data_IF_884470857616
#
_entry.id   IF_884470857616
#
_cell.length_a   1.000
_cell.length_b   1.000
_cell.length_c   1.000
_cell.angle_alpha   90.00
_cell.angle_beta   90.00
_cell.angle_gamma   90.00
#
_symmetry.space_group_name_H-M   'P 1'
#
loop_
_entity.id
_entity.type
_entity.pdbx_description
1 polymer ?
#
# COMPACT_ATOMS: atom_id res chain seq x y z
N UNK A 1 11.68 10.71 -2.69
CA UNK A 1 12.01 12.12 -2.59
C UNK A 1 10.34 12.05 -1.68
N UNK A 2 10.11 12.74 -0.71
CA UNK A 2 8.78 12.43 0.57
C UNK A 2 7.70 13.39 -0.03
N UNK A 3 6.34 12.76 -0.42
CA UNK A 3 5.74 14.00 -1.00
C UNK A 3 4.92 14.05 -0.13
N UNK A 4 4.81 14.46 1.56
CA UNK A 4 4.19 14.74 2.21
C UNK A 4 3.35 13.79 2.93
N UNK A 5 2.48 14.31 4.02
CA UNK A 5 1.63 12.86 4.73
C UNK A 5 0.60 12.59 4.45
N UNK A 6 0.19 11.54 4.74
CA UNK A 6 -1.41 11.07 3.96
C UNK A 6 -1.96 10.47 5.18
N UNK A 7 -3.15 10.54 5.30
CA UNK A 7 -4.00 9.75 7.01
C UNK A 7 -4.76 8.51 6.10
N UNK A 8 -4.71 7.56 6.06
CA UNK A 8 -5.69 6.72 6.09
C UNK A 8 -6.45 6.00 7.39
N UNK A 9 -7.75 5.81 7.54
CA UNK A 9 -8.63 5.51 8.11
C UNK A 9 -9.21 4.22 7.80
N UNK A 10 -8.74 3.64 9.00
CA UNK A 10 -9.04 1.66 9.11
C UNK A 10 -10.68 1.79 9.44
N UNK A 11 -11.27 0.50 9.07
CA UNK A 11 -12.47 -0.11 9.54
C UNK A 11 -13.03 0.30 10.63
N UNK A 12 -11.80 0.20 11.90
CA UNK A 12 -11.96 0.45 13.07
C UNK A 12 -12.21 2.28 13.28
N UNK A 13 -11.74 2.49 12.45
CA UNK A 13 -11.88 4.10 12.65
C UNK A 13 -10.73 5.15 13.18
N UNK A 14 -9.57 4.26 13.39
CA UNK A 14 -8.76 4.28 13.41
C UNK A 14 -7.46 5.31 12.73
N UNK A 15 -6.94 6.05 12.56
CA UNK A 15 -6.66 6.87 11.87
C UNK A 15 -5.18 6.89 11.98
N UNK A 16 -4.19 6.55 10.80
CA UNK A 16 -3.29 5.80 10.34
C UNK A 16 -2.44 7.02 9.67
N UNK A 17 -1.34 7.27 9.93
CA UNK A 17 -0.51 8.67 9.64
C UNK A 17 0.94 7.98 8.66
N UNK A 18 0.59 7.90 7.32
CA UNK A 18 1.85 7.23 6.93
C UNK A 18 3.12 8.78 5.91
N UNK A 19 3.76 8.69 5.29
CA UNK A 19 4.37 9.28 4.74
C UNK A 19 4.50 8.82 3.03
N UNK A 20 4.05 9.83 2.53
CA UNK A 20 4.13 9.42 1.22
C UNK A 20 5.35 9.33 0.16
N UNK A 21 5.90 8.95 -0.51
CA UNK A 21 7.25 8.76 -1.32
C UNK A 21 6.70 8.35 -3.10
N UNK A 22 7.81 8.83 -3.78
CA UNK A 22 7.74 8.33 -4.89
C UNK A 22 8.25 6.82 -5.20
N UNK A 23 7.85 6.59 -6.21
CA UNK A 23 7.48 4.77 -6.53
C UNK A 23 9.26 4.51 -6.81
N UNK A 24 9.68 5.68 -7.33
CA UNK A 24 11.36 5.28 -7.44
C UNK A 24 12.23 5.99 -6.33
N UNK A 25 11.40 5.96 -5.46
CA UNK A 25 12.83 6.32 -3.96
C UNK A 25 13.29 5.22 -3.93
N UNK A 26 14.03 5.21 -3.02
CA UNK A 26 15.31 4.10 -2.17
C UNK A 26 14.87 3.73 -1.35
N UNK A 27 13.85 2.76 -0.88
CA UNK A 27 13.51 2.63 0.66
C UNK A 27 14.80 1.95 1.47
N UNK A 28 14.77 2.34 2.61
CA UNK A 28 15.46 1.53 3.77
C UNK A 28 14.88 0.59 4.42
N UNK A 29 15.76 -0.16 4.93
CA UNK A 29 15.49 -1.89 5.51
C UNK A 29 14.83 -1.49 6.81
N UNK A 30 13.36 -1.01 6.69
CA UNK A 30 12.66 -0.91 8.03
C UNK A 30 11.65 -1.65 8.01
N UNK A 31 10.59 -2.18 8.97
CA UNK A 31 9.50 -2.94 9.09
C UNK A 31 8.48 -1.77 9.11
N UNK A 32 8.14 -1.86 8.28
CA UNK A 32 6.15 -1.09 8.08
C UNK A 32 5.43 -1.89 7.54
N UNK A 33 3.96 -0.62 7.39
CA UNK A 33 2.85 -1.16 6.41
C UNK A 33 2.80 0.04 5.15
N UNK A 34 2.92 -1.02 4.02
CA UNK A 34 3.13 0.32 3.11
C UNK A 34 1.66 0.40 2.15
N UNK A 35 1.38 1.25 1.41
CA UNK A 35 0.27 1.32 0.72
C UNK A 35 0.95 1.93 -0.70
N UNK A 36 0.44 0.86 -1.58
CA UNK A 36 0.77 1.58 -3.01
C UNK A 36 0.01 2.32 -3.34
N UNK A 37 0.29 3.35 -4.51
CA UNK A 37 -0.82 4.20 -4.83
C UNK A 37 -0.70 4.71 -6.23
N UNK A 38 -1.96 5.29 -6.43
CA UNK A 38 -1.45 6.65 -7.88
C UNK A 38 -1.98 7.25 -7.23
N UNK A 39 -1.19 8.20 -7.53
CA UNK A 39 -1.63 9.58 -6.52
C UNK A 39 -1.61 10.30 -7.70
N UNK A 40 -3.00 11.45 -7.15
CA UNK A 40 -3.21 12.64 -8.73
C UNK A 40 -3.97 13.35 -7.82
N UNK A 41 -3.35 15.14 -8.00
CA UNK A 41 -4.36 16.23 -7.44
C UNK A 41 -5.71 16.03 -8.48
N UNK A 42 -6.62 16.21 -7.38
CA UNK A 42 -7.82 16.90 -8.26
C UNK A 42 -7.88 18.60 -8.60
N UNK A 43 -9.16 18.90 -9.74
CA UNK A 43 -8.69 20.06 -10.30
C UNK A 43 -9.72 21.33 -9.51
N UNK A 44 -9.95 21.05 -8.67
CA UNK A 44 -10.84 21.96 -7.41
C UNK A 44 -9.73 23.24 -7.29
N UNK A 45 -10.75 23.99 -6.49
CA UNK A 45 -9.94 25.18 -5.92
C UNK A 45 -8.82 25.31 -5.17
N UNK A 46 -8.90 23.89 -4.21
CA UNK A 46 -7.87 23.29 -3.30
C UNK A 46 -7.25 22.42 -3.89
N UNK A 47 -6.01 22.25 -4.43
CA UNK A 47 -5.28 20.76 -5.30
C UNK A 47 -5.28 20.19 -3.75
N UNK A 48 -6.04 18.91 -4.01
CA UNK A 48 -5.73 17.92 -2.73
C UNK A 48 -5.01 16.82 -3.85
N UNK A 49 -4.22 15.98 -2.86
CA UNK A 49 -3.83 15.13 -3.43
C UNK A 49 -4.96 13.60 -3.46
N UNK A 50 -5.15 13.25 -4.22
CA UNK A 50 -6.02 12.01 -3.99
C UNK A 50 -5.29 10.84 -4.23
N UNK A 51 -5.86 9.85 -3.53
CA UNK A 51 -4.61 8.42 -3.60
C UNK A 51 -5.71 6.92 -4.07
N UNK A 52 -5.42 6.64 -5.23
CA UNK A 52 -6.12 5.36 -5.63
C UNK A 52 -5.72 4.19 -5.18
N UNK A 53 -6.18 3.64 -4.32
CA UNK A 53 -5.47 2.45 -3.86
C UNK A 53 -4.83 1.14 -4.66
N UNK A 54 -4.04 0.60 -4.59
CA UNK A 54 -2.98 -0.77 -5.70
C UNK A 54 -2.84 -1.66 -4.58
N UNK A 55 -2.09 -1.56 -3.82
CA UNK A 55 -1.96 -2.56 -2.93
C UNK A 55 -1.73 -2.15 -1.57
N UNK A 56 -1.96 -2.53 -0.59
CA UNK A 56 -1.90 -2.12 0.62
C UNK A 56 -0.70 -3.81 1.44
N UNK A 57 0.42 -3.69 1.58
CA UNK A 57 0.90 -4.99 2.69
C UNK A 57 2.18 -4.21 3.68
N UNK A 58 2.51 -5.05 4.11
CA UNK A 58 3.13 -5.29 5.96
C UNK A 58 4.97 -6.25 5.41
N UNK A 59 6.08 -5.54 5.99
CA UNK A 59 7.04 -6.32 5.65
C UNK A 59 7.89 -5.81 7.17
N UNK A 60 8.69 -7.10 7.20
CA UNK A 60 9.90 -6.65 8.46
C UNK A 60 10.81 -6.27 7.65
N UNK A 61 11.24 -6.00 6.18
CA UNK A 61 12.11 -5.10 5.39
C UNK A 61 11.38 -4.50 3.90
N UNK A 62 11.05 -3.17 4.39
CA UNK A 62 10.45 -2.31 3.19
C UNK A 62 11.63 -2.24 1.85
N UNK A 63 12.80 -2.47 1.85
CA UNK A 63 13.66 -2.30 0.71
C UNK A 63 13.44 -3.64 -0.19
N UNK A 64 13.68 -4.58 0.61
CA UNK A 64 13.35 -6.01 0.35
C UNK A 64 11.68 -6.35 -0.57
N UNK A 65 10.72 -5.74 -0.13
CA UNK A 65 9.43 -5.66 -0.76
C UNK A 65 9.08 -5.19 -1.77
N UNK A 66 10.01 -3.90 -1.56
CA UNK A 66 10.03 -3.20 -3.42
C UNK A 66 11.03 -3.01 -3.66
N UNK A 67 11.61 -4.29 -3.82
CA UNK A 67 13.25 -4.45 -4.78
C UNK A 67 12.24 -5.52 -6.19
N UNK A 68 11.15 -6.10 -5.49
CA UNK A 68 10.76 -6.99 -7.00
C UNK A 68 10.67 -6.38 -8.11
N UNK A 69 11.17 -6.69 -9.20
CA UNK A 69 10.90 -5.63 -10.24
C UNK A 69 9.41 -6.23 -11.06
N UNK A 70 9.04 -7.65 -10.72
CA UNK A 70 7.40 -7.91 -11.34
C UNK A 70 6.64 -7.43 -10.42
N UNK A 71 7.03 -7.32 -9.03
CA UNK A 71 5.78 -6.65 -8.67
C UNK A 71 5.61 -5.11 -8.95
N UNK A 72 6.98 -4.51 -9.27
CA UNK A 72 6.78 -2.84 -9.46
C UNK A 72 5.97 -2.92 -10.58
N UNK A 73 6.58 -3.97 -11.48
CA UNK A 73 5.68 -3.97 -13.00
C UNK A 73 4.46 -4.11 -12.86
N UNK A 74 4.30 -4.87 -12.52
CA UNK A 74 2.88 -4.93 -11.63
C UNK A 74 1.85 -3.92 -11.48
N UNK A 75 2.76 -3.08 -10.55
CA UNK A 75 1.86 -1.40 -9.89
C UNK A 75 1.64 -0.89 -11.07
N UNK A 76 2.76 -0.61 -11.49
CA UNK A 76 2.88 0.19 -12.72
C UNK A 76 1.62 -0.03 -13.78
N UNK A 77 1.73 -0.86 -14.23
CA UNK A 77 0.24 -1.22 -15.27
C UNK A 77 -1.21 -1.04 -14.53
N UNK A 78 -1.09 -0.16 -13.21
CA UNK A 78 -2.41 0.12 -12.56
C UNK A 78 -2.22 1.59 -12.33
N UNK A 79 -1.20 2.19 -12.49
CA UNK A 79 -0.46 3.41 -13.04
C UNK A 79 0.06 3.98 -11.23
N UNK A 80 0.98 3.00 -10.76
CA UNK A 80 1.34 3.54 -9.31
C UNK A 80 2.28 4.77 -9.91
N UNK A 81 2.33 5.45 -8.65
CA UNK A 81 2.96 6.33 -8.75
C UNK A 81 4.36 6.49 -7.23
N UNK A 82 3.25 6.41 -6.16
CA UNK A 82 3.44 6.84 -4.90
C UNK A 82 3.41 5.47 -4.06
N UNK A 83 4.07 5.51 -3.27
CA UNK A 83 4.17 4.50 -1.81
C UNK A 83 4.22 5.17 -0.62
N UNK A 84 3.33 4.83 0.04
CA UNK A 84 2.43 5.84 1.73
C UNK A 84 3.65 4.58 2.32
N UNK A 85 4.14 5.09 3.46
CA UNK A 85 4.65 4.26 4.43
C UNK A 85 4.20 4.68 6.12
N UNK A 86 4.29 3.71 6.58
CA UNK A 86 4.05 3.95 8.16
C UNK A 86 5.33 2.76 8.68
N UNK A 87 6.02 3.00 9.13
CA UNK A 87 7.15 2.54 9.92
C UNK A 87 6.70 2.01 11.25
N UNK A 88 6.35 0.81 11.40
CA UNK A 88 5.78 0.28 12.66
C UNK A 88 6.66 -1.51 12.60
N UNK A 89 7.65 -1.53 14.42
CA UNK A 89 8.69 -2.35 14.61
C UNK A 89 8.21 -3.98 14.47
N UNK A 90 6.37 -3.66 15.13
CA UNK A 90 6.22 -5.18 15.96
C UNK A 90 4.97 -5.36 15.09
N UNK A 91 5.25 -6.86 14.57
CA UNK A 91 4.84 -7.55 13.89
C UNK A 91 3.02 -7.58 14.05
N UNK A 92 2.82 -7.66 15.01
CA UNK A 92 1.58 -8.19 15.13
C UNK A 92 0.83 -6.89 14.96
N UNK A 93 0.93 -5.63 15.36
CA UNK A 93 0.60 -4.70 15.16
C UNK A 93 0.34 -4.32 13.53
N UNK A 94 2.02 -4.52 12.48
CA UNK A 94 1.26 -4.37 11.17
C UNK A 94 0.53 -5.24 10.67
N UNK A 95 0.19 -6.39 11.19
CA UNK A 95 -0.75 -7.34 10.62
C UNK A 95 -1.79 -6.20 11.00
N UNK A 96 -2.42 -6.32 11.75
CA UNK A 96 -3.58 -5.57 12.20
C UNK A 96 -3.96 -4.57 11.90
N UNK A 97 -2.71 -3.69 11.49
CA UNK A 97 -2.70 -2.52 10.53
C UNK A 97 -3.20 -2.62 9.50
N UNK A 98 -2.66 -3.37 8.22
CA UNK A 98 -2.86 -4.32 7.27
C UNK A 98 -4.50 -4.84 7.10
N UNK A 99 -4.69 -5.38 7.96
CA UNK A 99 -6.22 -5.86 7.92
C UNK A 99 -7.13 -4.57 8.07
N UNK A 100 -7.01 -3.86 9.20
CA UNK A 100 -7.88 -2.93 9.54
C UNK A 100 -7.95 -1.76 8.39
N UNK A 101 -7.02 -1.72 7.35
CA UNK A 101 -6.98 -0.80 5.63
C UNK A 101 -7.75 -1.54 4.84
N UNK A 102 -7.05 -2.82 5.01
CA UNK A 102 -7.75 -4.11 3.90
C UNK A 102 -9.07 -3.94 3.68
N UNK A 103 -9.98 -3.73 4.59
CA UNK A 103 -11.75 -3.98 5.14
C UNK A 103 -11.98 -3.18 4.08
N UNK A 104 -11.65 -1.24 4.63
CA UNK A 104 -12.48 -0.38 3.62
C UNK A 104 -11.79 0.21 2.69
N UNK A 105 -10.46 -0.56 2.39
CA UNK A 105 -9.67 0.43 1.01
C UNK A 105 -9.79 -0.03 0.03
N UNK A 106 -10.36 -0.81 -0.98
CA UNK A 106 -10.38 -1.26 -2.32
C UNK A 106 -8.89 -0.98 -2.94
N UNK A 107 -8.30 -2.47 -3.66
CA UNK A 107 -6.86 -2.21 -4.15
C UNK A 107 -7.04 -3.22 -4.87
N UNK A 108 -6.20 -2.94 -6.49
CA UNK A 108 -6.25 -3.24 -7.65
C UNK A 108 -5.69 -4.82 -6.89
N UNK A 109 -4.30 -5.00 -6.45
CA UNK A 109 -3.60 -5.87 -6.40
C UNK A 109 -3.92 -6.98 -5.02
N UNK A 110 -4.51 -6.32 -4.36
CA UNK A 110 -4.97 -7.39 -3.39
C UNK A 110 -6.68 -7.38 -3.13
N UNK A 111 -7.38 -7.47 -3.83
CA UNK A 111 -8.74 -7.66 -4.38
C UNK A 111 -8.28 -9.30 -5.63
N UNK A 112 -7.40 -9.18 -5.95
CA UNK A 112 -6.98 -10.14 -7.02
C UNK A 112 -6.77 -11.51 -6.51
N UNK A 113 -5.74 -10.82 -5.32
CA UNK A 113 -5.05 -12.25 -4.10
C UNK A 113 -6.07 -12.69 -3.66
N UNK A 114 -7.21 -11.99 -2.97
CA UNK A 114 -8.14 -12.22 -2.20
C UNK A 114 -9.09 -13.12 -3.04
N UNK A 115 -9.50 -12.74 -3.63
CA UNK A 115 -10.47 -13.87 -4.72
C UNK A 115 -9.53 -15.13 -5.22
N UNK A 116 -7.88 -15.25 -5.56
CA UNK A 116 -7.70 -16.64 -5.54
C UNK A 116 -7.40 -17.16 -4.55
N UNK A 117 -7.10 -16.42 -3.34
CA UNK A 117 -7.13 -17.33 -1.89
C UNK A 117 -8.74 -18.00 -2.06
N UNK A 118 -9.59 -17.19 -1.90
CA UNK A 118 -11.54 -17.54 -1.77
C UNK A 118 -11.78 -18.43 -2.27
N UNK A 119 -11.26 -18.42 -3.68
CA UNK A 119 -12.12 -19.57 -4.98
C UNK A 119 -11.36 -20.80 -5.23
N UNK A 120 -10.01 -20.56 -4.51
CA UNK A 120 -9.16 -21.66 -4.62
C UNK A 120 -8.25 -21.70 -6.29
N UNK A 121 -8.55 -20.44 -6.57
CA UNK A 121 -8.06 -20.53 -7.52
C UNK A 121 -7.26 -21.09 -8.22
N UNK A 122 -7.70 -22.63 -7.85
CA UNK A 122 -7.40 -23.53 -8.57
C UNK A 122 -5.86 -23.72 -8.36
N UNK A 123 -5.85 -23.70 -7.96
CA UNK A 123 -4.62 -24.63 -7.22
C UNK A 123 -3.70 -23.68 -7.05
N UNK A 124 -3.22 -22.92 -7.16
CA UNK A 124 -2.60 -22.27 -7.35
C UNK A 124 -2.17 -22.24 -5.90
N UNK A 125 -1.41 -22.94 -5.33
CA UNK A 125 -1.63 -23.15 -4.31
C UNK A 125 -0.86 -21.66 -3.98
N UNK A 126 -0.64 -21.32 -3.93
CA UNK A 126 -0.12 -20.23 -3.24
C UNK A 126 0.40 -20.11 -2.88
#
# INVERSE_FOLDING_TARGET
>A
MRQGSVTFVGKSGERYHFQAWSLEARFKSIAAVYFVTKRAYDNGTYRRACHDGIFIGQTGDLSGALADAGQLERFRKYGANCVCVCAITDEARRIAVERDLLDVHPTHCNHQARAARLFGATGNPD
#
